data_IF_916861219412
#
_entry.id   IF_916861219412
#
_cell.length_a   1.000
_cell.length_b   1.000
_cell.length_c   1.000
_cell.angle_alpha   90.00
_cell.angle_beta   90.00
_cell.angle_gamma   90.00
#
_symmetry.space_group_name_H-M   'P 1'
#
loop_
_entity.id
_entity.type
_entity.pdbx_description
1 polymer ?
#
# COMPACT_ATOMS: atom_id res chain seq x y z
N UNK A 1 -56.98 -35.09 6.00
CA UNK A 1 -56.21 -35.34 6.84
C UNK A 1 -54.71 -34.71 7.05
N UNK A 2 -54.18 -34.59 6.07
CA UNK A 2 -52.67 -33.54 6.32
C UNK A 2 -52.51 -32.57 6.49
N UNK A 3 -53.87 -31.07 6.37
CA UNK A 3 -54.13 -30.14 6.87
C UNK A 3 -54.16 -30.27 8.77
N UNK A 4 -54.69 -31.03 9.12
CA UNK A 4 -54.72 -30.73 10.23
C UNK A 4 -53.42 -31.55 11.45
N UNK A 5 -53.12 -31.97 10.28
CA UNK A 5 -51.30 -32.97 10.90
C UNK A 5 -50.39 -31.68 10.68
N UNK A 6 -50.26 -31.09 9.68
CA UNK A 6 -49.14 -30.04 9.95
C UNK A 6 -49.54 -28.72 10.99
N UNK A 7 -50.98 -28.41 11.19
CA UNK A 7 -51.38 -27.71 12.38
C UNK A 7 -50.49 -28.38 13.59
N UNK A 8 -51.05 -29.45 13.80
CA UNK A 8 -50.37 -30.31 15.20
C UNK A 8 -49.12 -30.14 15.14
N UNK A 9 -48.30 -30.07 13.96
CA UNK A 9 -46.62 -29.97 14.00
C UNK A 9 -46.35 -29.15 14.36
N UNK A 10 -46.96 -27.91 13.66
CA UNK A 10 -46.71 -26.54 13.96
C UNK A 10 -47.03 -25.93 15.36
N UNK A 11 -48.35 -26.40 16.13
CA UNK A 11 -48.35 -26.19 17.36
C UNK A 11 -47.06 -27.01 18.45
N UNK A 12 -46.82 -27.89 18.37
CA UNK A 12 -46.02 -28.83 18.95
C UNK A 12 -44.43 -28.13 18.49
N UNK A 13 -43.99 -27.46 17.31
CA UNK A 13 -42.77 -26.52 17.80
C UNK A 13 -42.88 -25.01 17.74
N UNK A 14 -43.88 -24.61 18.12
CA UNK A 14 -44.19 -22.94 18.54
C UNK A 14 -44.16 -23.47 20.37
N UNK A 15 -44.66 -24.50 20.77
CA UNK A 15 -44.40 -24.82 21.93
C UNK A 15 -43.47 -25.25 22.37
N UNK A 16 -42.36 -25.91 21.38
CA UNK A 16 -40.92 -26.32 21.66
C UNK A 16 -39.93 -25.10 21.56
N UNK A 17 -40.72 -24.12 20.88
CA UNK A 17 -39.70 -22.45 20.69
C UNK A 17 -39.70 -22.19 22.31
N UNK A 18 -41.03 -21.94 22.75
CA UNK A 18 -42.02 -21.26 23.75
C UNK A 18 -40.87 -21.88 24.82
N UNK A 19 -41.04 -23.42 25.15
CA UNK A 19 -40.11 -23.91 26.19
C UNK A 19 -38.35 -23.25 26.16
N UNK A 20 -38.01 -23.28 25.23
CA UNK A 20 -36.29 -23.02 24.97
C UNK A 20 -36.68 -21.72 25.48
N UNK A 21 -37.51 -20.61 25.14
CA UNK A 21 -37.67 -19.32 25.34
C UNK A 21 -37.59 -18.97 27.12
N UNK A 22 -38.32 -19.73 27.66
CA UNK A 22 -38.40 -19.95 28.89
C UNK A 22 -37.21 -20.25 29.77
N UNK A 23 -36.52 -21.08 29.32
CA UNK A 23 -35.12 -22.01 29.93
C UNK A 23 -34.00 -20.83 29.15
N UNK A 24 -34.29 -20.06 28.16
CA UNK A 24 -33.25 -19.41 28.24
C UNK A 24 -33.05 -17.60 29.23
N UNK A 25 -34.57 -17.57 28.96
CA UNK A 25 -34.97 -16.25 30.46
C UNK A 25 -34.30 -16.92 31.41
N UNK A 26 -34.83 -17.90 31.96
CA UNK A 26 -34.41 -18.20 33.69
C UNK A 26 -32.80 -18.50 33.76
N UNK A 27 -32.26 -18.91 32.75
CA UNK A 27 -30.55 -19.23 32.67
C UNK A 27 -30.64 -17.59 32.89
N UNK A 28 -30.66 -16.66 32.11
CA UNK A 28 -30.49 -15.10 31.96
C UNK A 28 -30.55 -14.56 33.51
N UNK A 29 -31.65 -14.72 33.95
CA UNK A 29 -32.04 -14.17 35.13
C UNK A 29 -31.43 -14.59 36.56
N UNK A 30 -31.40 -16.30 36.18
CA UNK A 30 -30.15 -16.30 37.31
C UNK A 30 -28.86 -15.69 37.19
N UNK A 31 -28.16 -15.62 35.56
CA UNK A 31 -26.83 -14.46 35.62
C UNK A 31 -27.09 -13.26 35.99
N UNK A 32 -28.16 -12.97 36.05
CA UNK A 32 -28.26 -11.26 36.16
C UNK A 32 -28.07 -11.28 37.99
N UNK A 33 -28.27 -11.79 38.47
CA UNK A 33 -28.95 -12.24 39.97
C UNK A 33 -27.10 -12.38 41.14
N UNK A 34 -26.52 -13.42 40.05
CA UNK A 34 -25.56 -13.75 40.00
C UNK A 34 -24.19 -12.50 39.82
N UNK A 35 -24.33 -11.70 38.68
CA UNK A 35 -23.93 -10.46 38.58
C UNK A 35 -23.91 -9.35 39.66
N UNK A 36 -25.44 -9.12 40.16
CA UNK A 36 -25.91 -8.35 40.71
C UNK A 36 -25.22 -8.52 42.46
N UNK A 37 -25.09 -9.56 42.73
CA UNK A 37 -24.21 -10.00 43.65
C UNK A 37 -22.60 -9.71 43.80
N UNK A 38 -22.42 -9.87 43.03
CA UNK A 38 -20.74 -9.59 42.46
C UNK A 38 -20.41 -8.18 42.19
N UNK A 39 -21.60 -7.22 41.64
CA UNK A 39 -21.21 -6.07 41.66
C UNK A 39 -21.66 -5.13 43.18
N UNK A 40 -22.26 -5.47 44.05
CA UNK A 40 -22.56 -5.30 45.08
C UNK A 40 -21.39 -5.35 46.44
N UNK A 41 -20.48 -6.95 46.01
CA UNK A 41 -19.86 -7.71 47.12
C UNK A 41 -18.10 -6.52 46.25
N UNK A 42 -18.05 -5.90 45.12
CA UNK A 42 -16.67 -4.65 44.76
C UNK A 42 -17.58 -3.55 44.98
N UNK A 43 -18.54 -3.09 44.90
CA UNK A 43 -18.94 -1.48 45.30
C UNK A 43 -18.79 -1.75 46.98
N UNK A 44 -18.80 -2.54 47.65
CA UNK A 44 -18.92 -3.12 49.09
C UNK A 44 -17.14 -3.14 49.24
N UNK A 45 -16.52 -3.62 48.77
CA UNK A 45 -15.34 -3.49 49.14
C UNK A 45 -13.85 -2.46 48.56
N UNK A 46 -14.87 -1.72 47.22
CA UNK A 46 -14.07 -0.33 46.48
C UNK A 46 -14.37 0.83 48.01
N UNK A 47 -15.68 0.38 48.52
CA UNK A 47 -15.87 1.40 49.38
C UNK A 47 -15.16 1.43 50.83
N UNK A 48 -14.75 0.23 51.48
CA UNK A 48 -13.90 -0.35 52.59
C UNK A 48 -12.35 0.17 52.06
N UNK A 49 -11.86 -0.16 50.81
CA UNK A 49 -10.52 0.51 50.84
C UNK A 49 -10.49 2.03 50.43
N UNK A 50 -11.72 2.55 49.92
CA UNK A 50 -11.62 4.14 49.43
C UNK A 50 -11.35 4.24 51.14
N UNK A 51 -12.21 3.60 52.12
CA UNK A 51 -12.72 4.83 53.61
C UNK A 51 -11.24 4.10 54.40
N UNK A 52 -10.32 3.00 53.74
CA UNK A 52 -9.05 2.47 54.32
C UNK A 52 -7.76 3.70 54.10
N UNK A 53 -8.00 3.64 52.89
CA UNK A 53 -6.70 4.58 52.09
C UNK A 53 -7.25 6.19 52.94
N UNK A 54 -8.39 7.27 53.08
CA UNK A 54 -8.36 8.08 53.63
C UNK A 54 -7.99 8.28 54.56
N UNK A 55 -8.45 7.00 56.06
CA UNK A 55 -8.00 6.91 57.24
C UNK A 55 -6.22 6.96 57.46
N UNK A 56 -5.73 6.07 56.40
CA UNK A 56 -4.52 6.59 56.30
C UNK A 56 -3.77 7.63 56.25
N UNK A 57 -4.48 8.54 55.04
CA UNK A 57 -4.02 9.42 54.92
C UNK A 57 -4.02 10.46 56.03
N UNK A 58 -5.50 10.72 56.81
CA UNK A 58 -5.60 10.94 57.97
C UNK A 58 -4.61 11.09 59.07
N UNK A 59 -4.45 9.78 59.15
CA UNK A 59 -3.22 8.86 60.48
C UNK A 59 -1.59 9.88 59.96
N UNK A 60 -1.67 10.13 58.50
CA UNK A 60 -0.07 10.28 57.99
C UNK A 60 -0.66 12.00 58.27
N UNK A 61 -1.24 12.32 58.43
CA UNK A 61 -1.13 13.57 58.34
C UNK A 61 -1.30 14.30 59.77
N UNK A 62 -1.65 13.28 61.17
CA UNK A 62 -1.55 13.67 62.39
C UNK A 62 -0.19 13.01 63.03
N UNK A 63 0.60 12.31 62.08
CA UNK A 63 1.97 11.63 62.51
C UNK A 63 3.06 13.15 62.21
N UNK A 64 3.97 13.51 62.90
CA UNK A 64 4.93 14.39 62.37
C UNK A 64 5.66 13.33 61.50
N UNK A 65 5.73 13.85 60.07
CA UNK A 65 6.14 13.54 58.93
C UNK A 65 7.83 13.66 59.11
N UNK A 66 8.67 13.16 59.10
CA UNK A 66 10.09 12.96 59.19
C UNK A 66 9.94 13.43 57.92
N UNK A 67 10.15 14.37 56.89
CA UNK A 67 10.57 14.92 55.58
C UNK A 67 11.67 14.08 55.32
N UNK A 68 11.98 13.25 54.96
CA UNK A 68 12.74 13.03 54.07
C UNK A 68 12.60 12.98 53.12
N UNK A 69 13.34 14.52 52.43
CA UNK A 69 13.62 14.90 51.26
C UNK A 69 14.37 14.33 50.50
N UNK A 70 13.52 13.33 49.84
CA UNK A 70 14.29 12.32 48.47
C UNK A 70 13.89 13.37 47.27
N UNK A 71 14.86 13.95 47.24
CA UNK A 71 14.61 14.28 45.89
C UNK A 71 15.19 13.66 44.54
N UNK A 72 14.02 12.81 44.46
CA UNK A 72 13.75 11.69 43.34
C UNK A 72 12.87 11.77 42.96
N UNK A 73 12.55 12.50 41.68
CA UNK A 73 11.13 12.08 40.79
C UNK A 73 10.09 11.05 41.25
N UNK A 74 9.07 11.56 40.85
CA UNK A 74 8.15 10.22 41.41
C UNK A 74 7.97 9.37 40.65
N UNK A 75 7.76 8.05 41.12
CA UNK A 75 7.68 7.00 40.36
C UNK A 75 6.78 6.99 39.38
N UNK A 76 5.78 8.34 39.02
CA UNK A 76 4.85 8.40 37.99
C UNK A 76 5.42 9.31 36.83
N UNK A 77 6.58 10.30 37.56
CA UNK A 77 7.16 10.86 36.77
C UNK A 77 8.41 9.99 35.97
N UNK A 78 9.22 9.24 36.57
CA UNK A 78 10.18 8.10 35.53
C UNK A 78 9.32 7.28 34.35
N UNK A 79 8.15 7.32 35.33
CA UNK A 79 7.52 6.04 34.06
C UNK A 79 6.95 6.64 32.96
N UNK A 80 6.58 8.55 32.89
CA UNK A 80 6.38 9.07 31.62
C UNK A 80 7.76 9.40 30.82
N UNK A 81 9.07 9.81 31.66
CA UNK A 81 10.08 9.73 30.83
C UNK A 81 10.72 8.39 30.51
N UNK A 82 10.56 7.74 31.03
CA UNK A 82 10.79 6.17 30.49
C UNK A 82 10.10 6.10 29.09
N UNK A 83 8.72 6.20 28.75
CA UNK A 83 8.10 6.21 27.93
C UNK A 83 8.09 7.47 26.77
N UNK A 84 8.48 8.83 27.37
CA UNK A 84 8.97 10.15 26.60
C UNK A 84 10.77 9.51 25.77
N UNK A 85 11.41 8.93 26.18
CA UNK A 85 12.96 8.43 26.03
C UNK A 85 12.58 7.49 24.57
N UNK A 86 11.59 6.17 25.30
CA UNK A 86 11.56 5.17 24.07
C UNK A 86 10.63 5.63 22.77
N UNK A 87 9.88 6.79 22.71
CA UNK A 87 9.48 7.51 21.77
C UNK A 87 10.84 7.98 20.83
N UNK A 88 10.99 8.88 21.21
CA UNK A 88 12.69 9.75 21.12
C UNK A 88 13.54 9.12 20.35
N UNK A 89 13.82 7.77 20.92
CA UNK A 89 14.95 6.77 20.57
C UNK A 89 13.95 6.12 19.14
N UNK A 90 12.84 5.88 18.68
CA UNK A 90 11.81 5.62 18.01
C UNK A 90 12.06 6.39 16.71
N UNK A 91 11.57 7.65 17.24
CA UNK A 91 11.71 8.89 16.33
C UNK A 91 12.80 8.61 15.60
N UNK A 92 13.85 8.92 16.25
CA UNK A 92 15.00 8.93 15.82
C UNK A 92 15.76 7.90 15.00
N UNK A 93 15.63 6.82 15.50
CA UNK A 93 15.50 5.74 14.47
C UNK A 93 14.38 5.92 12.90
N UNK A 94 13.74 6.08 13.04
CA UNK A 94 13.10 6.50 11.42
C UNK A 94 13.70 7.74 11.01
N UNK A 95 14.18 8.92 11.46
CA UNK A 95 14.42 10.30 10.89
C UNK A 95 15.50 9.51 10.22
N UNK A 96 16.63 8.68 11.12
CA UNK A 96 18.24 8.03 9.88
C UNK A 96 17.52 7.50 8.89
N UNK A 97 16.87 6.04 9.03
CA UNK A 97 16.51 5.78 7.93
C UNK A 97 15.83 6.24 6.50
N UNK A 98 15.01 7.65 7.47
CA UNK A 98 14.46 8.65 6.18
C UNK A 98 15.75 9.18 5.12
N UNK A 99 16.53 9.58 5.92
CA UNK A 99 17.80 10.02 5.39
C UNK A 99 18.69 9.28 4.60
N UNK A 100 18.87 8.13 4.76
CA UNK A 100 19.44 7.11 4.60
C UNK A 100 18.33 6.48 2.82
N UNK A 101 17.35 6.42 3.20
CA UNK A 101 16.60 6.16 1.98
C UNK A 101 16.83 7.58 0.75
N UNK A 102 16.86 8.83 1.30
CA UNK A 102 17.29 9.87 0.38
C UNK A 102 18.33 9.60 -0.13
N UNK A 103 19.35 9.68 0.81
CA UNK A 103 21.25 9.53 0.42
C UNK A 103 20.80 8.45 -0.82
N UNK A 104 20.19 7.40 -0.76
CA UNK A 104 20.15 6.62 -1.38
C UNK A 104 19.43 6.66 -2.56
N UNK A 105 18.83 7.53 -2.77
CA UNK A 105 17.60 8.13 -4.04
C UNK A 105 19.07 9.11 -4.24
N UNK A 106 18.86 10.26 -3.96
CA UNK A 106 19.72 11.06 -4.65
C UNK A 106 21.84 10.63 -5.20
N UNK A 107 22.05 9.43 -4.99
CA UNK A 107 22.69 8.96 -5.64
C UNK A 107 22.95 7.95 -6.47
N UNK A 108 21.64 7.56 -6.65
CA UNK A 108 20.98 6.78 -8.13
C UNK A 108 20.19 8.12 -9.02
N UNK A 109 19.73 8.93 -8.95
CA UNK A 109 19.75 10.25 -9.70
C UNK A 109 20.77 11.16 -10.21
N UNK A 110 22.09 11.12 -9.07
CA UNK A 110 23.03 11.91 -9.56
C UNK A 110 23.76 10.97 -11.05
N UNK A 111 23.87 9.90 -10.67
CA UNK A 111 24.56 8.60 -11.42
C UNK A 111 23.61 8.66 -12.79
N UNK A 112 22.35 8.76 -12.74
CA UNK A 112 21.51 8.55 -14.08
C UNK A 112 21.46 10.60 -14.57
N UNK A 113 21.91 11.37 -13.67
CA UNK A 113 22.35 12.35 -14.65
C UNK A 113 23.61 12.59 -15.37
N UNK A 114 24.07 11.65 -14.58
CA UNK A 114 25.30 11.46 -15.29
C UNK A 114 25.90 10.91 -16.38
N UNK A 115 25.52 10.18 -16.51
CA UNK A 115 25.15 9.12 -17.91
C UNK A 115 24.01 10.00 -19.24
N UNK A 116 23.35 10.47 -18.64
CA UNK A 116 22.23 11.49 -19.64
C UNK A 116 23.06 12.47 -19.76
N UNK A 117 24.12 13.39 -19.13
CA UNK A 117 24.73 14.28 -19.74
C UNK A 117 26.17 13.82 -20.46
N UNK A 118 26.79 12.51 -20.11
CA UNK A 118 27.70 11.94 -21.24
C UNK A 118 26.73 11.26 -22.59
N UNK A 119 25.81 11.17 -22.60
CA UNK A 119 24.85 10.91 -23.45
C UNK A 119 24.51 12.39 -24.41
N UNK A 120 24.41 13.36 -23.88
CA UNK A 120 24.41 14.76 -24.43
C UNK A 120 25.30 15.16 -25.03
N UNK A 121 26.51 15.01 -24.48
CA UNK A 121 28.14 15.35 -24.57
C UNK A 121 28.37 14.70 -26.03
N UNK A 122 28.05 13.29 -26.00
CA UNK A 122 28.59 12.71 -27.16
C UNK A 122 27.51 12.72 -28.16
N UNK A 123 26.48 13.61 -28.16
CA UNK A 123 25.55 13.86 -29.23
C UNK A 123 26.13 15.04 -30.17
N UNK A 124 26.93 16.20 -28.65
CA UNK A 124 27.21 17.16 -29.31
C UNK A 124 28.70 16.87 -29.98
N UNK A 125 29.64 15.90 -29.12
CA UNK A 125 30.66 15.35 -30.02
C UNK A 125 30.47 15.63 -31.83
N UNK A 126 29.38 14.34 -31.73
CA UNK A 126 29.12 13.71 -32.91
C UNK A 126 28.85 14.44 -33.97
N UNK A 127 27.98 15.93 -33.53
CA UNK A 127 27.42 16.53 -34.02
C UNK A 127 28.47 18.05 -34.85
N UNK A 128 29.57 17.91 -33.74
CA UNK A 128 30.81 18.92 -34.12
C UNK A 128 31.49 18.22 -35.55
N UNK A 129 31.80 16.77 -35.07
CA UNK A 129 32.48 16.00 -35.80
C UNK A 129 32.08 16.29 -37.11
N UNK A 130 30.87 15.93 -37.17
CA UNK A 130 29.73 16.09 -38.52
C UNK A 130 30.32 17.32 -39.38
N UNK A 131 29.59 18.01 -38.66
CA UNK A 131 30.18 19.73 -39.15
C UNK A 131 32.06 20.00 -39.61
N UNK A 132 32.44 19.49 -38.90
CA UNK A 132 34.02 19.40 -39.29
C UNK A 132 33.87 18.91 -40.61
N UNK A 133 34.02 17.26 -40.61
CA UNK A 133 33.51 16.50 -42.13
C UNK A 133 33.25 17.33 -42.91
N UNK A 134 31.91 17.80 -42.89
CA UNK A 134 31.56 19.14 -44.07
C UNK A 134 32.32 20.17 -44.28
N UNK A 135 32.93 20.67 -43.56
CA UNK A 135 33.91 21.93 -43.50
C UNK A 135 35.40 21.10 -44.43
N UNK A 136 35.57 20.25 -44.17
CA UNK A 136 37.24 19.42 -44.91
C UNK A 136 36.74 19.11 -46.34
N UNK A 137 35.75 18.49 -46.31
CA UNK A 137 35.26 18.32 -47.72
C UNK A 137 34.42 18.98 -48.04
N UNK A 138 34.63 20.31 -47.90
CA UNK A 138 33.98 21.60 -48.98
C UNK A 138 35.32 22.55 -49.44
N UNK A 139 36.66 21.68 -48.87
CA UNK A 139 37.60 22.55 -49.35
C UNK A 139 38.45 21.38 -50.48
N UNK A 140 38.32 20.27 -51.10
CA UNK A 140 38.62 19.54 -52.49
C UNK A 140 37.53 19.28 -53.04
N UNK A 141 37.71 20.06 -54.15
CA UNK A 141 37.82 20.44 -55.78
C UNK A 141 36.89 21.82 -55.92
N UNK A 142 38.02 22.28 -56.14
CA UNK A 142 38.35 23.43 -56.78
C UNK A 142 39.13 23.34 -57.53
N UNK A 143 39.92 22.94 -58.42
CA UNK A 143 40.57 23.00 -59.61
C UNK A 143 41.32 21.77 -60.32
N UNK A 144 40.85 21.49 -60.69
CA UNK A 144 40.48 19.71 -61.16
C UNK A 144 39.37 19.84 -62.42
N UNK A 145 39.54 19.72 -63.40
CA UNK A 145 38.82 19.25 -64.85
C UNK A 145 38.82 17.47 -64.39
N UNK A 146 37.59 17.07 -64.19
CA UNK A 146 37.60 15.94 -65.15
C UNK A 146 35.92 15.51 -65.15
N UNK A 147 35.64 15.54 -66.91
CA UNK A 147 34.27 15.23 -67.30
C UNK A 147 33.31 14.12 -66.41
N UNK A 148 32.23 14.37 -66.25
CA UNK A 148 31.21 13.80 -67.17
C UNK A 148 31.87 12.24 -67.33
N UNK A 149 31.57 11.12 -66.77
CA UNK A 149 31.22 9.79 -67.04
C UNK A 149 29.95 9.23 -65.83
N UNK A 150 29.00 9.38 -66.85
CA UNK A 150 27.76 8.57 -66.53
C UNK A 150 27.54 7.46 -67.47
N UNK A 151 27.74 6.38 -67.56
CA UNK A 151 27.02 5.69 -68.35
C UNK A 151 25.99 4.18 -67.30
N UNK A 152 25.11 4.08 -68.41
CA UNK A 152 23.99 4.76 -68.00
C UNK A 152 22.78 3.59 -68.00
N UNK A 153 21.29 3.72 -68.28
CA UNK A 153 20.02 3.29 -68.52
C UNK A 153 19.46 2.08 -67.65
N UNK A 154 18.23 1.85 -67.33
CA UNK A 154 17.05 2.21 -68.03
C UNK A 154 15.94 2.40 -67.27
N UNK A 155 15.14 2.80 -67.31
CA UNK A 155 13.55 2.25 -67.70
C UNK A 155 13.54 0.98 -66.82
N UNK A 156 12.48 0.57 -65.51
CA UNK A 156 11.17 0.58 -65.95
C UNK A 156 10.24 0.69 -64.82
N UNK A 157 9.00 1.22 -64.46
CA UNK A 157 8.35 1.14 -63.14
C UNK A 157 8.66 -0.42 -62.69
N UNK A 158 8.32 -0.70 -61.54
CA UNK A 158 7.16 -1.31 -61.09
C UNK A 158 6.61 -0.85 -59.44
N UNK A 159 6.16 -0.24 -58.95
CA UNK A 159 5.88 -0.35 -57.66
C UNK A 159 4.67 -1.37 -57.36
N UNK A 160 5.71 -2.69 -56.54
CA UNK A 160 4.90 -3.13 -54.91
C UNK A 160 5.79 -3.98 -54.87
N UNK A 161 6.48 -3.77 -53.60
CA UNK A 161 6.64 -5.46 -52.53
C UNK A 161 7.66 -5.24 -51.83
N UNK A 162 7.90 -4.84 -50.78
CA UNK A 162 9.23 -5.46 -50.46
C UNK A 162 8.51 -5.31 -48.31
N UNK A 163 7.76 -6.23 -48.50
CA UNK A 163 7.65 -6.44 -47.06
C UNK A 163 8.27 -7.20 -46.84
N UNK A 164 9.47 -7.07 -45.63
CA UNK A 164 10.00 -7.79 -44.75
C UNK A 164 11.20 -8.61 -43.90
N UNK A 165 11.71 -8.69 -42.94
CA UNK A 165 12.79 -9.87 -42.62
C UNK A 165 14.26 -9.71 -43.20
N UNK A 166 14.85 -9.67 -42.08
CA UNK A 166 16.44 -9.91 -42.12
C UNK A 166 16.57 -10.54 -40.92
N UNK A 167 16.32 -12.11 -41.11
CA UNK A 167 17.17 -13.16 -40.11
C UNK A 167 19.12 -13.21 -40.40
N UNK A 168 19.74 -12.80 -39.61
CA UNK A 168 21.13 -13.53 -39.55
C UNK A 168 20.79 -14.99 -39.28
N UNK A 169 21.69 -16.17 -39.98
CA UNK A 169 22.01 -17.45 -39.14
C UNK A 169 23.18 -17.34 -38.00
N UNK A 170 22.48 -18.22 -37.19
CA UNK A 170 23.48 -19.05 -35.90
C UNK A 170 24.23 -19.70 -36.63
N UNK A 171 25.47 -20.36 -35.94
CA UNK A 171 25.79 -21.47 -35.66
C UNK A 171 25.63 -22.44 -34.06
N UNK A 172 25.35 -24.19 -34.76
CA UNK A 172 25.03 -25.06 -33.46
C UNK A 172 25.98 -25.45 -32.53
N UNK A 173 25.93 -25.52 -31.45
CA UNK A 173 25.72 -27.07 -30.60
C UNK A 173 25.48 -26.94 -29.72
N UNK A 174 23.99 -28.14 -29.16
CA UNK A 174 24.04 -29.35 -28.86
C UNK A 174 24.78 -29.69 -27.42
N UNK A 175 23.42 -29.65 -26.69
CA UNK A 175 23.58 -30.72 -25.51
C UNK A 175 22.23 -30.50 -24.53
N UNK A 176 21.11 -31.91 -24.89
CA UNK A 176 20.27 -33.08 -24.24
C UNK A 176 19.85 -32.45 -23.57
N UNK A 177 18.42 -32.61 -23.36
CA UNK A 177 17.29 -32.48 -22.63
C UNK A 177 17.07 -33.59 -21.30
N UNK A 178 16.64 -33.66 -20.23
CA UNK A 178 15.13 -34.11 -20.32
C UNK A 178 13.91 -33.41 -18.91
N UNK A 179 12.69 -33.28 -19.21
CA UNK A 179 11.77 -33.33 -18.44
C UNK A 179 11.95 -34.13 -16.98
N UNK A 180 11.35 -33.87 -15.90
CA UNK A 180 10.07 -33.93 -16.12
C UNK A 180 9.26 -33.05 -14.70
N UNK A 181 7.60 -32.24 -14.98
CA UNK A 181 6.44 -32.55 -14.69
C UNK A 181 5.99 -32.62 -12.67
N UNK A 182 5.14 -32.97 -12.17
CA UNK A 182 4.43 -31.86 -11.70
C UNK A 182 3.72 -32.12 -9.84
N UNK A 183 3.20 -31.02 -9.33
CA UNK A 183 2.42 -31.36 -7.90
C UNK A 183 3.17 -30.05 -7.68
N UNK A 184 1.96 -29.11 -6.26
CA UNK A 184 0.90 -29.16 -5.71
C UNK A 184 0.34 -28.17 -6.06
N UNK A 185 -1.58 -28.02 -5.95
CA UNK A 185 -2.43 -28.11 -5.31
C UNK A 185 -3.01 -27.15 -4.56
N UNK A 186 -4.24 -26.54 -5.16
CA UNK A 186 -5.37 -25.67 -4.48
C UNK A 186 -5.42 -24.51 -3.49
N UNK A 187 -6.20 -23.96 -3.91
CA UNK A 187 -7.66 -23.03 -3.38
C UNK A 187 -7.64 -21.87 -3.90
N UNK A 188 -8.39 -22.05 -5.24
CA UNK A 188 -10.00 -22.12 -5.78
C UNK A 188 -10.56 -22.12 -3.82
N UNK A 189 -10.60 -20.47 -3.79
CA UNK A 189 -11.90 -19.93 -3.25
C UNK A 189 -11.52 -18.24 -2.78
N UNK A 190 -10.96 -17.33 -4.09
CA UNK A 190 -11.01 -16.48 -3.76
C UNK A 190 -11.19 -15.61 -5.46
N UNK A 191 -12.19 -15.54 -5.87
CA UNK A 191 -12.39 -15.51 -7.16
C UNK A 191 -14.21 -14.52 -6.48
N UNK A 192 -13.94 -13.70 -7.12
CA UNK A 192 -15.25 -12.32 -6.86
C UNK A 192 -14.51 -11.06 -5.94
N UNK A 193 -13.33 -10.46 -6.40
CA UNK A 193 -13.49 -8.99 -6.13
C UNK A 193 -12.45 -8.47 -7.14
N UNK A 194 -11.27 -9.66 -7.21
CA UNK A 194 -10.05 -9.05 -8.40
C UNK A 194 -10.59 -9.03 -9.94
N UNK A 195 -12.01 -8.71 -10.31
CA UNK A 195 -11.54 -9.24 -12.04
C UNK A 195 -11.90 -7.53 -12.26
N UNK A 196 -12.41 -6.50 -11.71
CA UNK A 196 -12.29 -4.70 -11.94
C UNK A 196 -11.51 -3.92 -11.81
N UNK A 197 -10.23 -4.09 -11.27
CA UNK A 197 -9.31 -3.17 -10.57
C UNK A 197 -8.06 -3.33 -11.73
N UNK A 198 -8.35 -3.82 -12.72
CA UNK A 198 -7.07 -3.47 -13.27
C UNK A 198 -7.37 -2.43 -15.07
N UNK A 199 -8.08 -1.96 -15.00
CA UNK A 199 -8.13 -0.14 -15.46
C UNK A 199 -7.07 0.39 -15.09
N UNK A 200 -6.31 0.62 -16.21
CA UNK A 200 -5.42 1.91 -15.97
C UNK A 200 -6.08 3.17 -15.16
N UNK A 201 -7.14 3.64 -16.47
CA UNK A 201 -7.57 4.84 -15.62
C UNK A 201 -8.67 4.87 -14.46
N UNK A 202 -8.81 3.60 -14.23
CA UNK A 202 -9.46 3.47 -12.56
C UNK A 202 -8.39 4.07 -11.63
N UNK A 203 -7.26 3.37 -11.82
CA UNK A 203 -5.78 3.50 -10.97
C UNK A 203 -5.27 4.73 -10.86
N UNK A 204 -5.48 5.76 -12.34
CA UNK A 204 -5.38 7.10 -12.51
C UNK A 204 -5.97 7.90 -11.51
N UNK A 205 -7.34 7.48 -11.55
CA UNK A 205 -8.33 8.49 -11.14
C UNK A 205 -8.07 8.81 -9.53
N UNK A 206 -8.17 7.15 -9.08
CA UNK A 206 -7.95 7.43 -7.55
C UNK A 206 -6.59 7.43 -7.23
N UNK A 207 -5.68 7.87 -7.82
CA UNK A 207 -4.35 8.48 -7.62
C UNK A 207 -4.42 9.94 -7.57
N UNK A 208 -5.03 10.04 -8.61
CA UNK A 208 -5.27 12.14 -9.00
C UNK A 208 -6.05 12.17 -7.75
N UNK A 209 -7.23 11.84 -7.39
CA UNK A 209 -8.11 12.25 -6.51
C UNK A 209 -7.62 12.31 -4.81
N UNK A 210 -6.51 11.44 -4.57
CA UNK A 210 -5.72 11.38 -3.68
C UNK A 210 -4.90 12.82 -3.23
N UNK A 211 -4.40 13.12 -4.37
CA UNK A 211 -3.82 14.03 -4.50
C UNK A 211 -3.75 15.60 -4.21
N UNK A 212 -5.58 15.39 -4.32
CA UNK A 212 -6.52 16.53 -4.22
C UNK A 212 -7.07 16.51 -3.06
N UNK A 213 -6.96 15.32 -2.58
CA UNK A 213 -7.80 15.61 -0.92
C UNK A 213 -6.87 13.97 -0.67
N UNK A 214 -5.52 14.96 0.23
CA UNK A 214 -5.16 14.07 0.88
C UNK A 214 -5.35 13.77 2.08
N UNK A 215 -6.53 13.78 3.00
CA UNK A 215 -7.28 13.35 3.74
C UNK A 215 -8.11 12.83 3.84
N UNK A 216 -8.05 12.08 2.23
CA UNK A 216 -9.72 11.28 1.92
C UNK A 216 -8.75 9.61 2.15
N UNK A 217 -9.47 8.38 2.53
CA UNK A 217 -9.10 7.86 2.73
C UNK A 217 -9.11 6.95 1.28
N UNK A 218 -8.15 6.02 0.90
CA UNK A 218 -7.98 5.67 -0.69
C UNK A 218 -8.99 4.31 -0.26
N UNK A 219 -10.02 3.82 0.67
CA UNK A 219 -10.79 2.96 0.00
C UNK A 219 -12.18 3.58 -0.33
N UNK A 220 -12.04 4.85 0.41
CA UNK A 220 -13.41 6.05 0.18
C UNK A 220 -12.98 6.44 -1.00
N UNK A 221 -11.54 6.49 -1.35
CA UNK A 221 -12.13 7.69 -2.90
C UNK A 221 -11.91 6.12 -4.13
N UNK A 222 -11.54 4.88 -3.99
CA UNK A 222 -12.21 3.80 -4.50
C UNK A 222 -13.77 3.39 -4.75
N UNK A 223 -14.15 3.69 -3.65
CA UNK A 223 -15.81 3.57 -3.58
C UNK A 223 -16.31 4.44 -4.67
N UNK A 224 -15.86 6.25 -4.60
CA UNK A 224 -16.70 7.01 -5.05
C UNK A 224 -16.21 6.91 -6.87
N UNK A 225 -14.88 6.24 -6.91
CA UNK A 225 -14.76 6.24 -8.54
C UNK A 225 -15.39 5.02 -8.82
N UNK A 226 -15.69 3.62 -7.95
CA UNK A 226 -16.76 2.90 -8.59
C UNK A 226 -18.16 3.51 -8.92
N UNK A 227 -18.54 4.44 -7.50
CA UNK A 227 -20.04 4.82 -8.12
C UNK A 227 -19.80 6.19 -9.67
N UNK A 228 -19.08 6.67 -9.70
CA UNK A 228 -18.63 7.49 -10.67
C UNK A 228 -18.33 7.06 -12.17
N UNK A 229 -18.46 5.55 -12.22
CA UNK A 229 -17.61 4.73 -13.37
C UNK A 229 -16.46 5.11 -13.91
N UNK A 230 -15.46 5.44 -13.26
CA UNK A 230 -14.24 6.26 -13.66
C UNK A 230 -14.47 6.84 -13.80
N UNK A 231 -15.30 8.10 -13.85
CA UNK A 231 -14.93 9.24 -14.37
C UNK A 231 -14.36 10.21 -12.95
N UNK A 232 -12.94 10.74 -13.49
CA UNK A 232 -12.81 11.56 -12.59
C UNK A 232 -13.32 13.04 -12.40
N UNK A 233 -14.38 13.77 -12.93
CA UNK A 233 -14.80 15.17 -12.81
C UNK A 233 -16.26 14.69 -12.08
N UNK A 234 -17.30 13.90 -12.13
CA UNK A 234 -18.02 13.10 -11.32
C UNK A 234 -17.69 13.13 -9.94
N UNK A 235 -16.43 12.31 -10.08
CA UNK A 235 -16.37 11.55 -8.47
C UNK A 235 -15.63 13.19 -8.05
N UNK A 236 -14.75 13.91 -8.45
CA UNK A 236 -14.41 14.93 -8.22
C UNK A 236 -15.81 16.30 -7.74
N UNK A 237 -16.92 16.35 -7.96
CA UNK A 237 -17.47 17.06 -7.70
C UNK A 237 -18.57 16.61 -6.74
N UNK A 238 -18.56 14.94 -6.42
CA UNK A 238 -18.99 14.32 -5.27
C UNK A 238 -18.16 14.30 -3.74
N UNK A 239 -16.83 15.04 -3.72
CA UNK A 239 -16.19 15.25 -3.06
C UNK A 239 -15.83 16.67 -2.58
N UNK A 240 -16.63 17.45 -3.45
CA UNK A 240 -17.26 18.86 -3.05
C UNK A 240 -18.35 19.45 -2.57
#
# INVERSE_FOLDING_TARGET
MDRQRKQAEEEENDRMKAKQREKAERLEERREQEERQRREVLQQDHLRKTKQFLQRVERSDAAPLAVTSASHTSPWARAQEYRSERREEENTALQLKKEEQRKKSEVLEEKESDQEEERMRELRRGRSAFLDRLQSGGTEVAGGQIELQRPPVAMEEDRRGWQTHSQTSRPQDTFTSPEPDPAHSTSEWREETSKTHTDPDFEWVVMKLQNSFPFCERPFLEDIVIQSNGDYQQAYDLLI
#
